data_IF_573309113261
#
_entry.id   IF_573309113261
#
_cell.length_a   1.000
_cell.length_b   1.000
_cell.length_c   1.000
_cell.angle_alpha   90.00
_cell.angle_beta   90.00
_cell.angle_gamma   90.00
#
_symmetry.space_group_name_H-M   'P 1'
#
loop_
_entity.id
_entity.type
_entity.pdbx_description
1 polymer ?
#
# COMPACT_ATOMS: atom_id res chain seq x y z
N UNK A 1 10.05 -9.10 4.93
CA UNK A 1 9.51 -7.62 5.70
C UNK A 1 7.84 -8.07 5.65
N UNK A 2 7.63 -7.83 6.55
CA UNK A 2 5.98 -7.98 6.82
C UNK A 2 4.90 -6.83 6.58
N UNK A 3 5.21 -5.54 6.14
CA UNK A 3 4.98 -4.16 6.22
C UNK A 3 5.05 -4.04 5.36
N UNK A 4 3.93 -2.79 4.65
CA UNK A 4 4.70 -1.99 3.15
C UNK A 4 4.76 -0.35 3.73
N UNK A 5 5.74 0.33 3.63
CA UNK A 5 6.10 1.52 4.08
C UNK A 5 4.86 2.95 3.28
N UNK A 6 4.38 3.48 3.98
CA UNK A 6 3.34 4.41 3.27
C UNK A 6 3.39 5.98 4.05
N UNK A 7 4.04 6.86 2.83
CA UNK A 7 3.34 8.22 3.36
C UNK A 7 2.42 8.91 3.61
N UNK A 8 2.29 9.61 4.80
CA UNK A 8 0.96 10.17 5.23
C UNK A 8 1.14 11.80 4.87
N UNK A 9 -0.06 12.24 5.04
CA UNK A 9 -0.34 13.83 5.02
C UNK A 9 0.29 14.27 6.15
N UNK A 10 1.71 14.90 5.65
CA UNK A 10 2.71 16.00 6.32
C UNK A 10 4.03 15.25 6.37
N UNK A 11 4.46 14.35 5.11
CA UNK A 11 5.21 13.85 5.04
C UNK A 11 5.57 12.75 5.72
N UNK A 12 4.94 12.53 7.09
CA UNK A 12 5.07 11.10 8.09
C UNK A 12 5.21 9.83 7.44
N UNK A 13 6.09 8.89 7.85
CA UNK A 13 6.48 7.28 6.98
C UNK A 13 5.84 6.57 7.78
N UNK A 14 4.77 6.16 7.73
CA UNK A 14 4.10 4.61 8.69
C UNK A 14 4.46 3.74 7.44
N UNK A 15 4.23 2.16 8.27
CA UNK A 15 4.69 1.29 8.18
C UNK A 15 3.45 0.23 8.09
N UNK A 16 2.34 -0.07 7.21
CA UNK A 16 1.49 -1.10 7.28
C UNK A 16 1.70 -2.73 7.30
N UNK A 17 1.40 -2.53 8.58
CA UNK A 17 1.55 -4.74 8.75
C UNK A 17 0.57 -5.18 7.67
N UNK A 18 0.95 -5.87 6.56
CA UNK A 18 0.44 -6.85 6.29
C UNK A 18 -1.00 -7.66 6.75
N UNK A 19 -0.69 -8.47 8.36
CA UNK A 19 -1.83 -8.36 8.71
C UNK A 19 -3.18 -7.56 9.35
N UNK A 20 -2.95 -6.14 8.33
CA UNK A 20 -3.75 -5.60 8.87
C UNK A 20 -3.91 -5.02 7.17
N UNK A 21 -4.18 -5.90 6.04
CA UNK A 21 -4.53 -5.75 4.97
C UNK A 21 -5.95 -7.04 4.87
N UNK A 22 -7.19 -6.36 4.16
CA UNK A 22 -7.51 -6.94 3.77
C UNK A 22 -7.68 -7.62 2.40
N UNK A 23 -7.53 -6.74 1.34
CA UNK A 23 -6.82 -7.39 -0.21
C UNK A 23 -5.99 -5.99 -0.59
N UNK A 24 -5.97 -5.99 -1.88
CA UNK A 24 -5.28 -5.33 -3.28
C UNK A 24 -5.84 -5.30 -4.26
N UNK A 25 -5.96 -4.17 -5.12
CA UNK A 25 -6.08 -4.34 -6.27
C UNK A 25 -4.99 -3.51 -7.05
N UNK A 26 -4.44 -4.42 -7.84
CA UNK A 26 -2.89 -4.45 -8.14
C UNK A 26 -3.86 -3.81 -10.13
N UNK A 27 -2.85 -2.85 -10.79
CA UNK A 27 -2.88 -2.46 -12.06
C UNK A 27 -1.71 -2.07 -12.65
N UNK A 28 -1.82 -1.55 -13.96
CA UNK A 28 -0.38 -1.28 -14.48
C UNK A 28 -0.35 0.21 -14.15
N UNK A 29 0.76 0.51 -12.96
CA UNK A 29 1.32 1.63 -12.73
C UNK A 29 0.14 2.06 -11.43
N UNK A 30 -0.69 1.02 -10.58
CA UNK A 30 -2.09 1.44 -9.48
C UNK A 30 -1.44 0.31 -8.91
N UNK A 31 -1.87 0.97 -7.29
CA UNK A 31 -2.01 -0.25 -6.14
C UNK A 31 -2.89 0.45 -5.48
N UNK A 32 -4.04 -0.16 -5.12
CA UNK A 32 -5.12 0.02 -3.67
C UNK A 32 -4.63 -0.73 -3.19
N UNK A 33 -4.72 -0.45 -2.10
CA UNK A 33 -4.82 -1.47 -0.41
C UNK A 33 -5.83 -1.03 0.57
N UNK A 34 -6.15 -2.07 0.70
CA UNK A 34 -7.54 -2.19 1.71
C UNK A 34 -7.44 -2.66 2.82
N UNK A 35 -7.02 -1.40 3.85
CA UNK A 35 -7.00 -2.08 5.68
C UNK A 35 -8.49 -2.56 6.18
N UNK A 36 -7.68 -3.39 7.32
CA UNK A 36 -9.20 -4.02 8.09
C UNK A 36 -10.02 -2.93 8.83
N UNK A 37 -9.70 -1.83 9.10
CA UNK A 37 -10.36 -0.63 9.50
C UNK A 37 -11.24 0.10 8.06
N UNK A 38 -11.41 -0.54 6.57
CA UNK A 38 -11.67 0.25 5.88
C UNK A 38 -10.67 1.59 4.95
N UNK A 39 -9.42 1.44 5.51
CA UNK A 39 -8.78 2.51 5.46
C UNK A 39 -8.35 1.77 4.03
N UNK A 40 -8.22 2.75 3.23
CA UNK A 40 -7.37 2.80 1.71
C UNK A 40 -6.19 3.81 1.40
N UNK A 41 -5.32 2.57 1.10
CA UNK A 41 -3.50 3.46 0.30
C UNK A 41 -3.76 3.10 -0.55
N UNK A 42 -3.02 4.25 -1.71
CA UNK A 42 -2.60 4.40 -3.08
C UNK A 42 -1.43 4.17 -3.12
N UNK A 43 -0.81 4.00 -4.00
CA UNK A 43 -0.17 4.16 -5.08
C UNK A 43 -0.39 4.75 -6.36
N UNK A 44 -0.06 5.98 -6.31
CA UNK A 44 -0.37 7.01 -7.64
C UNK A 44 0.24 8.07 -7.87
N UNK A 45 1.09 8.44 -8.75
CA UNK A 45 1.97 9.57 -9.75
C UNK A 45 1.42 10.98 -9.06
N UNK A 46 -0.13 11.20 -8.97
CA UNK A 46 -0.63 12.16 -8.18
C UNK A 46 -0.42 12.23 -7.34
N UNK A 47 0.09 13.06 -6.39
CA UNK A 47 0.33 13.33 -4.52
C UNK A 47 -0.75 13.51 -3.90
N UNK A 48 -2.01 14.03 -4.33
CA UNK A 48 -3.44 14.25 -3.90
C UNK A 48 -3.99 13.39 -2.98
N UNK A 49 -3.39 12.00 -2.98
CA UNK A 49 -3.93 11.08 -1.75
C UNK A 49 -3.08 11.45 -0.56
N UNK A 50 -3.99 11.15 0.80
CA UNK A 50 -3.75 11.42 1.80
C UNK A 50 -2.85 10.63 2.41
N UNK A 51 -2.76 9.05 2.14
CA UNK A 51 -2.12 7.66 2.35
C UNK A 51 -1.25 7.12 1.15
N UNK A 52 -0.09 7.55 0.90
CA UNK A 52 0.57 7.41 -0.38
C UNK A 52 1.42 6.35 -0.25
N UNK A 53 1.93 5.41 -1.14
CA UNK A 53 3.09 3.92 -1.45
C UNK A 53 3.93 4.46 -2.23
N UNK A 54 5.17 4.69 -1.36
CA UNK A 54 6.49 4.66 -1.60
C UNK A 54 7.25 4.48 -2.88
N UNK A 55 6.90 3.17 -2.79
CA UNK A 55 7.64 2.17 -4.13
C UNK A 55 6.36 0.95 -4.92
N UNK A 56 6.05 1.62 -6.13
CA UNK A 56 5.16 0.93 -6.47
C UNK A 56 5.91 -1.38 -6.84
N UNK A 57 6.93 -1.23 -7.41
CA UNK A 57 7.74 -2.45 -7.58
C UNK A 57 8.02 -3.29 -6.43
N UNK A 58 8.49 -2.66 -5.39
CA UNK A 58 8.90 -3.55 -3.93
C UNK A 58 7.16 -3.77 -3.75
N UNK A 59 6.03 -2.79 -3.34
CA UNK A 59 5.21 -3.50 -2.72
C UNK A 59 4.31 -4.18 -3.74
N UNK A 60 4.47 -4.27 -5.13
CA UNK A 60 4.20 -5.20 -5.53
C UNK A 60 4.71 -6.25 -5.54
N UNK A 61 5.19 -6.71 -5.42
CA UNK A 61 6.14 -8.14 -5.04
C UNK A 61 6.25 -8.49 -3.82
N UNK A 62 5.91 -7.82 -2.47
CA UNK A 62 5.70 -8.16 -1.72
C UNK A 62 3.99 -8.20 -1.08
N UNK A 63 2.98 -8.25 -2.06
CA UNK A 63 1.76 -7.97 -2.13
C UNK A 63 1.56 -9.71 -2.89
N UNK A 64 2.20 -9.60 -4.17
CA UNK A 64 2.09 -11.24 -5.14
C UNK A 64 2.31 -12.16 -3.72
N UNK A 65 3.50 -12.05 -3.11
CA UNK A 65 4.06 -12.84 -2.34
C UNK A 65 2.45 -13.14 -1.59
N UNK A 66 2.66 -12.52 -0.41
CA UNK A 66 1.19 -12.32 0.45
C UNK A 66 -0.11 -13.26 0.24
N UNK A 67 -0.45 -12.74 -1.21
CA UNK A 67 -1.63 -13.49 -1.51
C UNK A 67 -1.41 -14.88 -2.26
N UNK A 68 -0.42 -15.06 -2.44
CA UNK A 68 -0.17 -16.55 -3.26
C UNK A 68 -0.16 -17.60 -2.15
N UNK A 69 0.20 -17.45 -0.56
CA UNK A 69 0.22 -18.41 0.52
C UNK A 69 -1.09 -18.11 1.10
#
# INVERSE_FOLDING_TARGET
MNSIRALFSGRQTELINLKNIEGAVIREKEIIIVGVTGREYYYSDDPKMRNYIINFSEVEQILLNFFKE
#
